data_IF_004216069488
#
_entry.id   IF_004216069488
#
_cell.length_a   1.000
_cell.length_b   1.000
_cell.length_c   1.000
_cell.angle_alpha   90.00
_cell.angle_beta   90.00
_cell.angle_gamma   90.00
#
_symmetry.space_group_name_H-M   'P 1'
#
loop_
_entity.id
_entity.type
_entity.pdbx_description
1 polymer ?
#
# COMPACT_ATOMS: atom_id res chain seq x y z
N UNK A 1 -39.07 -6.73 -0.77
CA UNK A 1 -37.28 -7.06 -1.22
C UNK A 1 -36.94 -5.47 -1.43
N UNK A 2 -35.74 -5.60 -0.98
CA UNK A 2 -35.06 -4.61 -1.64
C UNK A 2 -33.73 -4.42 -0.38
N UNK A 3 -32.45 -5.17 -0.21
CA UNK A 3 -31.57 -4.76 0.76
C UNK A 3 -30.57 -3.47 0.21
N UNK A 4 -30.96 -2.25 0.99
CA UNK A 4 -30.42 -1.25 0.28
C UNK A 4 -28.57 -1.51 1.04
N UNK A 5 -27.79 -1.82 0.16
CA UNK A 5 -26.36 -1.45 0.08
C UNK A 5 -25.93 -0.05 0.43
N UNK A 6 -25.44 -0.10 1.33
CA UNK A 6 -24.75 1.68 1.83
C UNK A 6 -23.62 1.25 1.01
N UNK A 7 -23.39 1.76 0.03
CA UNK A 7 -22.31 2.05 -0.87
C UNK A 7 -21.51 3.14 -0.23
N UNK A 8 -20.92 3.39 0.59
CA UNK A 8 -20.11 3.77 1.08
C UNK A 8 -18.97 4.72 -0.01
N UNK A 9 -18.96 5.94 -0.22
CA UNK A 9 -18.25 7.00 -0.61
C UNK A 9 -16.86 6.12 -0.74
N UNK A 10 -16.50 5.94 -1.63
CA UNK A 10 -15.01 5.58 -1.69
C UNK A 10 -14.60 6.73 -2.35
N UNK A 11 -14.07 7.83 -1.29
CA UNK A 11 -13.26 8.56 -1.50
C UNK A 11 -11.86 8.11 -1.97
N UNK A 12 -11.71 8.02 -3.80
CA UNK A 12 -10.74 7.73 -4.59
C UNK A 12 -9.68 9.11 -4.45
N UNK A 13 -8.82 8.58 -3.23
CA UNK A 13 -8.02 9.15 -3.21
C UNK A 13 -6.43 9.04 -4.34
N UNK A 14 -6.09 10.33 -4.91
CA UNK A 14 -4.82 9.89 -6.05
C UNK A 14 -3.48 9.26 -5.04
N UNK A 15 -2.81 8.47 -5.96
CA UNK A 15 -1.25 8.18 -5.12
C UNK A 15 -0.47 9.93 -5.46
N UNK A 16 -0.35 10.22 -4.16
CA UNK A 16 0.79 11.02 -3.86
C UNK A 16 2.10 10.89 -4.70
N UNK A 17 2.48 10.10 -4.91
CA UNK A 17 3.52 9.57 -5.23
C UNK A 17 3.86 9.48 -7.31
N UNK A 18 2.79 8.51 -8.01
CA UNK A 18 2.00 8.69 -8.86
C UNK A 18 1.12 8.96 -9.96
N UNK A 19 0.05 9.49 -9.39
CA UNK A 19 -1.07 10.34 -9.86
C UNK A 19 -2.14 9.25 -9.50
N UNK A 20 -1.56 8.53 -9.56
CA UNK A 20 -3.08 7.05 -10.02
C UNK A 20 -3.89 6.90 -9.13
N UNK A 21 -5.29 6.64 -9.14
CA UNK A 21 -5.91 6.48 -8.13
C UNK A 21 -5.82 5.49 -6.65
N UNK A 22 -5.72 5.48 -5.60
CA UNK A 22 -5.69 4.62 -4.82
C UNK A 22 -6.71 4.53 -3.59
N UNK A 23 -6.84 3.43 -3.19
CA UNK A 23 -7.89 3.02 -2.28
C UNK A 23 -7.06 3.48 -0.93
N UNK A 24 -6.38 3.62 -0.64
CA UNK A 24 -6.11 3.68 1.25
C UNK A 24 -4.77 4.14 1.31
N UNK A 25 -4.34 4.55 2.49
CA UNK A 25 -2.86 5.04 2.92
C UNK A 25 -1.77 3.59 3.06
N UNK A 26 -0.87 3.79 2.50
CA UNK A 26 0.32 2.90 2.87
C UNK A 26 1.94 3.17 3.42
N UNK A 27 2.05 2.73 4.71
CA UNK A 27 3.23 3.33 5.04
C UNK A 27 3.02 5.06 5.34
N UNK A 28 2.07 5.55 5.64
CA UNK A 28 2.10 6.72 6.08
C UNK A 28 1.32 7.51 4.98
N UNK A 29 1.60 7.42 3.73
CA UNK A 29 0.54 7.97 2.46
C UNK A 29 -0.06 7.60 1.72
N UNK A 30 -1.06 8.15 0.93
CA UNK A 30 -1.77 7.69 0.09
C UNK A 30 -0.79 7.01 -1.39
N UNK A 31 -1.23 6.15 -1.08
CA UNK A 31 0.14 5.41 -2.29
C UNK A 31 -1.00 4.35 -3.36
N UNK A 32 -0.42 3.83 -4.39
CA UNK A 32 -1.04 2.60 -5.26
C UNK A 32 -0.17 1.74 -4.93
N UNK A 33 -0.77 0.11 -5.10
CA UNK A 33 -0.47 -0.50 -4.96
C UNK A 33 1.00 -1.07 -5.53
N UNK A 34 1.21 -0.75 -6.77
CA UNK A 34 2.99 -0.70 -7.20
C UNK A 34 3.84 0.13 -6.44
N UNK A 35 3.08 1.63 -5.89
CA UNK A 35 3.95 2.37 -4.75
C UNK A 35 4.43 1.88 -3.71
N UNK A 36 3.34 1.27 -3.25
CA UNK A 36 3.60 0.43 -2.05
C UNK A 36 4.94 -0.69 -1.99
N UNK A 37 4.52 -1.66 -2.92
CA UNK A 37 5.44 -2.81 -3.16
C UNK A 37 7.24 -1.67 -3.39
N UNK A 38 7.23 -0.64 -3.91
CA UNK A 38 8.36 -0.38 -4.69
C UNK A 38 9.39 0.60 -3.04
N UNK A 39 8.18 0.83 -2.56
CA UNK A 39 8.82 1.23 -1.09
C UNK A 39 9.45 0.15 -0.29
N UNK A 40 8.51 -0.96 -0.56
CA UNK A 40 9.09 -2.45 0.76
C UNK A 40 10.58 -2.33 0.34
N UNK A 41 10.74 -2.66 -0.94
CA UNK A 41 11.61 -3.25 -1.59
C UNK A 41 12.95 -2.69 -1.58
N UNK A 42 12.76 -1.12 -1.43
CA UNK A 42 13.98 -0.12 -1.49
C UNK A 42 14.23 1.09 -0.51
N UNK A 43 12.88 1.22 0.93
CA UNK A 43 13.33 1.74 1.46
C UNK A 43 14.19 1.53 2.25
N UNK A 44 15.03 0.13 2.87
CA UNK A 44 15.97 -0.49 3.81
C UNK A 44 16.95 -0.21 2.61
N UNK A 45 17.42 -0.03 1.25
CA UNK A 45 18.30 -0.29 0.20
C UNK A 45 19.34 0.77 0.54
N UNK A 46 20.37 0.99 0.95
CA UNK A 46 21.70 2.32 0.63
C UNK A 46 21.09 3.12 -0.79
N UNK A 47 20.91 4.61 -0.33
CA UNK A 47 20.87 5.18 -1.31
C UNK A 47 21.29 4.91 -3.14
N UNK A 48 22.71 4.20 -2.76
CA UNK A 48 23.41 4.30 -4.22
C UNK A 48 22.68 2.84 -4.77
N UNK A 49 22.24 2.51 -4.50
CA UNK A 49 21.22 1.22 -5.88
C UNK A 49 20.05 2.48 -6.10
N UNK A 50 19.81 3.61 -6.18
CA UNK A 50 19.21 4.72 -6.27
C UNK A 50 19.82 6.03 -6.54
N UNK A 51 20.30 6.06 -7.36
CA UNK A 51 21.44 6.89 -8.38
C UNK A 51 20.49 7.99 -9.24
N UNK A 52 19.74 9.00 -9.59
CA UNK A 52 19.48 9.88 -10.37
C UNK A 52 20.27 10.03 -11.52
N UNK A 53 19.52 10.46 -12.79
CA UNK A 53 20.78 10.72 -14.30
C UNK A 53 20.32 11.85 -14.39
N UNK A 54 19.31 12.89 -13.50
CA UNK A 54 18.55 14.06 -13.79
C UNK A 54 18.69 15.14 -13.11
N UNK A 55 19.25 15.14 -12.27
CA UNK A 55 19.73 16.17 -10.92
C UNK A 55 18.80 15.93 -9.92
N UNK A 56 18.07 15.15 -9.56
CA UNK A 56 17.44 14.73 -8.45
C UNK A 56 15.70 15.39 -8.14
N UNK A 57 15.31 15.82 -9.37
CA UNK A 57 14.61 16.48 -9.98
C UNK A 57 13.36 16.05 -10.39
N UNK A 58 13.37 14.50 -11.23
CA UNK A 58 12.58 13.92 -11.71
C UNK A 58 11.03 13.86 -11.55
N UNK A 59 10.06 14.60 -12.10
CA UNK A 59 8.51 14.21 -11.90
C UNK A 59 8.16 12.67 -11.83
N UNK A 60 7.55 12.69 -11.05
CA UNK A 60 7.43 10.75 -11.36
C UNK A 60 5.86 11.14 -11.49
N UNK A 61 5.25 10.25 -12.49
CA UNK A 61 3.93 9.82 -13.21
C UNK A 61 3.41 8.36 -13.38
N UNK A 62 2.25 8.01 -13.54
CA UNK A 62 1.91 6.76 -14.21
C UNK A 62 3.15 6.29 -15.43
N UNK A 63 4.09 6.68 -16.42
CA UNK A 63 4.33 6.44 -17.08
C UNK A 63 5.82 6.42 -16.78
N UNK A 64 6.30 7.34 -16.37
CA UNK A 64 8.03 7.44 -16.08
C UNK A 64 8.00 7.18 -14.68
N UNK A 65 7.41 6.35 -13.79
CA UNK A 65 7.77 6.39 -12.62
C UNK A 65 8.80 4.61 -12.25
N UNK A 66 9.10 4.54 -13.26
CA UNK A 66 10.05 3.37 -13.08
C UNK A 66 11.66 3.70 -14.13
N UNK A 67 11.81 4.60 -14.33
CA UNK A 67 13.10 5.75 -15.33
C UNK A 67 13.64 5.77 -14.03
N UNK A 68 13.13 6.81 -13.03
CA UNK A 68 14.11 7.27 -11.78
C UNK A 68 13.97 6.72 -10.78
N UNK A 69 14.30 5.55 -10.06
CA UNK A 69 14.30 4.65 -8.69
C UNK A 69 14.40 5.84 -7.67
N UNK A 70 15.57 6.60 -7.63
CA UNK A 70 16.14 7.61 -6.89
C UNK A 70 14.96 8.82 -6.06
N UNK A 71 14.15 9.35 -7.21
CA UNK A 71 13.18 10.30 -7.13
C UNK A 71 12.17 10.07 -6.94
N UNK A 72 11.51 8.71 -7.42
CA UNK A 72 10.27 7.91 -6.73
C UNK A 72 11.05 7.93 -5.36
N UNK A 73 11.76 6.80 -4.96
CA UNK A 73 11.66 6.88 -3.30
C UNK A 73 11.82 8.00 -2.52
N UNK A 74 12.77 9.11 -3.24
CA UNK A 74 12.60 10.19 -2.51
C UNK A 74 11.08 10.96 -2.22
N UNK A 75 10.82 10.87 -3.10
CA UNK A 75 8.79 11.51 -3.42
C UNK A 75 8.36 10.37 -2.39
N UNK A 76 8.29 9.24 -2.35
CA UNK A 76 7.67 8.72 -0.93
C UNK A 76 7.96 9.01 0.19
N UNK A 77 9.58 9.22 0.04
CA UNK A 77 9.18 9.79 2.00
C UNK A 77 9.09 10.90 1.99
N UNK A 78 9.06 12.03 1.13
CA UNK A 78 8.62 13.45 0.93
C UNK A 78 7.18 13.41 1.11
N UNK A 79 6.48 12.59 0.72
CA UNK A 79 5.12 12.75 1.13
C UNK A 79 4.71 11.64 2.04
N UNK A 80 5.44 11.19 3.13
CA UNK A 80 5.03 10.89 4.55
C UNK A 80 5.20 9.03 4.54
N UNK A 81 5.80 8.32 3.73
CA UNK A 81 5.90 6.84 3.25
C UNK A 81 7.31 7.08 4.65
N UNK A 82 7.27 6.01 5.92
CA UNK A 82 8.32 5.87 6.36
C UNK A 82 8.65 4.47 7.14
N UNK A 83 9.88 4.05 7.35
CA UNK A 83 10.76 2.81 7.31
C UNK A 83 10.14 2.09 8.79
N UNK A 84 9.75 3.19 9.54
CA UNK A 84 9.03 2.32 10.92
C UNK A 84 7.61 2.48 10.50
N UNK A 85 6.58 3.07 10.03
CA UNK A 85 5.88 2.58 9.52
C UNK A 85 5.65 0.92 8.67
N UNK A 86 6.67 0.86 8.08
CA UNK A 86 6.71 -0.44 7.46
C UNK A 86 7.39 -1.39 7.96
N UNK A 87 8.40 -1.32 9.04
CA UNK A 87 8.62 -2.16 10.10
C UNK A 87 7.65 -2.34 10.72
N UNK A 88 6.77 -1.87 11.72
CA UNK A 88 5.50 -2.19 12.43
C UNK A 88 4.71 -3.22 11.29
N UNK A 89 4.40 -2.89 10.32
CA UNK A 89 3.81 -3.41 9.28
C UNK A 89 4.39 -5.26 8.96
N UNK A 90 5.79 -5.37 9.56
CA UNK A 90 6.17 -6.57 9.20
C UNK A 90 6.30 -7.31 10.91
N UNK A 91 6.00 -6.41 11.69
CA UNK A 91 5.66 -7.42 13.29
C UNK A 91 4.41 -7.92 12.79
N UNK A 92 4.56 -9.22 12.18
CA UNK A 92 3.03 -10.38 12.46
C UNK A 92 2.34 -9.97 13.36
N UNK A 93 0.69 -9.64 13.44
CA UNK A 93 -0.24 -9.80 13.92
C UNK A 93 0.13 -11.20 15.06
N UNK A 94 0.04 -11.20 16.48
CA UNK A 94 0.34 -12.48 16.53
C UNK A 94 -1.16 -13.73 15.92
N UNK A 95 -0.52 -14.63 15.99
CA UNK A 95 -1.44 -15.54 15.00
C UNK A 95 -2.73 -15.77 15.57
N UNK A 96 -3.34 -15.38 14.98
CA UNK A 96 -4.93 -15.02 14.83
C UNK A 96 -5.61 -16.44 14.90
N UNK A 97 -4.99 -17.45 14.98
CA UNK A 97 -5.55 -19.05 14.84
C UNK A 97 -6.32 -18.87 16.47
N UNK A 98 -6.34 -18.50 17.45
CA UNK A 98 -7.12 -18.38 18.61
C UNK A 98 -8.03 -16.96 18.81
N UNK A 99 -8.06 -16.72 17.57
CA UNK A 99 -9.28 -15.36 17.78
C UNK A 99 -10.54 -15.38 17.46
N UNK A 100 -10.56 -16.41 16.20
CA UNK A 100 -11.73 -16.84 15.06
C UNK A 100 -12.40 -17.61 15.23
N UNK A 101 -11.78 -18.32 16.79
CA UNK A 101 -13.11 -19.21 16.62
C UNK A 101 -14.26 -19.14 17.93
N UNK A 102 -14.60 -17.86 17.85
CA UNK A 102 -15.72 -16.97 18.41
C UNK A 102 -16.50 -16.26 17.74
N UNK A 103 -16.95 -16.00 16.53
CA UNK A 103 -17.97 -15.71 16.30
C UNK A 103 -18.56 -16.24 14.67
N UNK A 104 -18.27 -17.58 14.69
CA UNK A 104 -19.04 -18.57 13.19
C UNK A 104 -19.22 -19.42 13.75
N UNK A 105 -20.30 -20.10 14.54
CA UNK A 105 -20.98 -21.63 15.14
C UNK A 105 -21.22 -21.74 14.00
N UNK A 106 -19.85 -22.53 12.88
CA UNK A 106 -20.49 -23.11 11.63
C UNK A 106 -21.12 -24.98 11.75
N UNK A 107 -22.52 -24.72 12.84
CA UNK A 107 -22.80 -26.24 12.42
C UNK A 107 -23.93 -26.27 11.51
N UNK A 108 -24.51 -25.90 10.61
CA UNK A 108 -25.37 -27.39 9.97
C UNK A 108 -24.89 -27.39 8.45
N UNK A 109 -24.88 -28.55 8.03
CA UNK A 109 -25.13 -28.87 7.25
C UNK A 109 -25.50 -28.92 5.56
N UNK A 110 -24.12 -29.68 4.75
CA UNK A 110 -24.14 -29.93 3.81
C UNK A 110 -24.49 -30.93 3.00
N UNK A 111 -25.91 -31.50 3.60
CA UNK A 111 -26.47 -32.44 2.47
C UNK A 111 -27.26 -32.54 1.39
N UNK A 112 -26.73 -32.63 0.27
CA UNK A 112 -27.96 -32.68 -0.63
C UNK A 112 -27.19 -31.31 -2.20
N UNK A 113 -26.22 -31.08 -2.68
CA UNK A 113 -26.27 -31.14 -3.95
C UNK A 113 -25.29 -32.03 -4.43
#
# INVERSE_FOLDING_TARGET
>A
MSIKTKKSKILSHECQICGVPAEYSHFGAISCHPCKMFFKRNANTEQAACTCHFDGQCEINLNNRHICPACRLAKCFKCGMSIDKLQASRQTKPNTNTLVKKKYNINQRWKNY
#
